data_IF_974067464015
#
_entry.id   IF_974067464015
#
_cell.length_a   1.000
_cell.length_b   1.000
_cell.length_c   1.000
_cell.angle_alpha   90.00
_cell.angle_beta   90.00
_cell.angle_gamma   90.00
#
_symmetry.space_group_name_H-M   'P 1'
#
loop_
_entity.id
_entity.type
_entity.pdbx_description
1 polymer ?
#
# COMPACT_ATOMS: atom_id res chain seq x y z
N UNK A 1 4.16 -1.52 15.55
CA UNK A 1 3.98 -2.09 13.85
C UNK A 1 4.97 -1.22 12.84
N UNK A 2 4.96 -1.93 12.44
CA UNK A 2 5.80 -1.40 11.42
C UNK A 2 5.58 -1.79 9.89
N UNK A 3 5.12 -1.02 8.91
CA UNK A 3 4.97 -2.12 7.85
C UNK A 3 5.30 -1.59 6.62
N UNK A 4 6.16 -1.81 5.65
CA UNK A 4 6.36 -0.72 4.39
C UNK A 4 5.48 -1.42 3.12
N UNK A 5 5.83 -0.07 2.78
CA UNK A 5 4.63 0.26 1.02
C UNK A 5 4.46 -1.05 0.16
N UNK A 6 5.95 -2.31 0.35
CA UNK A 6 5.83 -3.29 -0.34
C UNK A 6 5.03 -4.35 0.17
N UNK A 7 4.55 -4.14 1.45
CA UNK A 7 3.94 -5.21 2.22
C UNK A 7 2.41 -4.93 2.39
N UNK A 8 1.91 -3.76 1.42
CA UNK A 8 0.92 -3.39 1.02
C UNK A 8 0.13 -4.20 -0.38
N UNK A 9 -1.59 -4.42 -0.36
CA UNK A 9 -1.73 -5.55 -1.58
C UNK A 9 -3.34 -4.88 -1.40
N UNK A 10 -3.77 -4.02 -2.74
CA UNK A 10 -4.75 -3.63 -2.80
C UNK A 10 -5.75 -4.33 -3.90
N UNK A 11 -7.05 -4.43 -2.61
CA UNK A 11 -8.29 -5.97 -3.27
C UNK A 11 -9.31 -5.28 -3.42
N UNK A 12 -9.50 -4.89 -4.90
CA UNK A 12 -10.63 -4.04 -5.34
C UNK A 12 -11.86 -4.85 -5.69
N UNK A 13 -13.07 -4.85 -5.19
CA UNK A 13 -14.26 -5.27 -5.45
C UNK A 13 -15.03 -4.37 -5.47
N UNK A 14 -16.40 -4.31 -6.82
CA UNK A 14 -16.73 -3.33 -7.24
C UNK A 14 -16.93 -1.86 -6.89
N UNK A 15 -17.35 -1.11 -5.73
CA UNK A 15 -16.84 0.24 -5.38
C UNK A 15 -16.10 0.43 -4.03
N UNK A 16 -15.62 -0.68 -3.31
CA UNK A 16 -15.27 -1.18 -2.49
C UNK A 16 -13.73 -1.34 -2.55
N UNK A 17 -12.32 -1.02 -2.20
CA UNK A 17 -11.09 -1.74 -1.55
C UNK A 17 -10.54 -2.10 -0.52
N UNK A 18 -10.13 -3.49 -0.47
CA UNK A 18 -9.28 -3.98 1.02
C UNK A 18 -8.06 -3.64 0.74
N UNK A 19 -7.78 -2.97 1.63
CA UNK A 19 -6.12 -3.17 1.52
C UNK A 19 -5.67 -4.18 2.85
N UNK A 20 -4.76 -4.92 2.48
CA UNK A 20 -4.06 -5.86 3.42
C UNK A 20 -2.57 -5.92 3.55
N UNK A 21 -2.32 -5.71 4.91
CA UNK A 21 -0.70 -5.81 5.18
C UNK A 21 -0.74 -7.37 5.41
N UNK A 22 0.58 -7.46 4.65
CA UNK A 22 0.55 -8.90 5.13
C UNK A 22 2.08 -9.43 5.99
N UNK A 23 2.29 -10.16 6.33
CA UNK A 23 3.60 -10.33 6.97
C UNK A 23 4.76 -10.42 5.78
N UNK A 24 6.02 -10.08 5.70
CA UNK A 24 6.44 -10.47 4.34
C UNK A 24 7.44 -11.58 4.85
N UNK A 25 7.65 -12.11 6.01
CA UNK A 25 7.82 -13.87 6.25
C UNK A 25 6.75 -14.95 6.19
N UNK A 26 5.21 -14.78 6.17
CA UNK A 26 4.58 -15.15 5.81
C UNK A 26 3.39 -14.77 5.28
N UNK A 27 3.50 -14.58 3.98
CA UNK A 27 2.65 -14.08 3.31
C UNK A 27 1.08 -14.53 3.17
N UNK A 28 0.59 -15.50 4.00
CA UNK A 28 -0.33 -16.18 4.77
C UNK A 28 -0.90 -15.88 5.89
N UNK A 29 -0.46 -14.23 6.82
CA UNK A 29 -0.53 -13.98 8.31
C UNK A 29 -1.11 -12.30 7.47
N UNK A 30 -2.30 -12.08 7.43
CA UNK A 30 -2.51 -10.78 7.42
C UNK A 30 -2.58 -9.88 9.08
N UNK A 31 -1.25 -9.06 8.89
CA UNK A 31 -1.25 -8.37 10.04
C UNK A 31 -2.44 -7.41 9.83
N UNK A 32 -3.12 -6.72 9.08
CA UNK A 32 -3.78 -5.82 9.39
C UNK A 32 -5.02 -5.35 7.70
N UNK A 33 -6.19 -5.25 7.85
CA UNK A 33 -6.75 -5.02 6.88
C UNK A 33 -8.16 -4.27 6.68
N UNK A 34 -8.25 -2.74 5.88
CA UNK A 34 -8.46 -1.74 5.99
C UNK A 34 -9.31 -1.73 4.78
N UNK A 35 -10.58 -1.64 5.32
CA UNK A 35 -11.72 -1.57 4.18
C UNK A 35 -11.98 0.11 3.65
N UNK A 36 -12.25 0.26 2.34
CA UNK A 36 -12.53 1.94 2.09
C UNK A 36 -12.85 1.93 0.50
N UNK A 37 -13.65 3.18 0.58
CA UNK A 37 -13.91 3.54 -1.04
C UNK A 37 -12.74 3.23 -1.98
N UNK A 38 -13.43 2.71 -3.30
CA UNK A 38 -12.72 2.59 -4.34
C UNK A 38 -11.81 3.96 -4.59
N UNK A 39 -12.44 5.06 -4.60
CA UNK A 39 -12.34 6.36 -5.16
C UNK A 39 -11.12 6.80 -4.24
N UNK A 40 -11.13 6.27 -2.15
CA UNK A 40 -10.18 6.90 -1.73
C UNK A 40 -8.69 6.02 -1.83
N UNK A 41 -9.18 4.61 -2.03
CA UNK A 41 -7.81 3.64 -2.24
C UNK A 41 -7.22 3.97 -3.35
N UNK A 42 -7.46 4.63 -4.64
CA UNK A 42 -7.41 4.88 -5.25
C UNK A 42 -5.77 6.34 -5.34
N UNK A 43 -6.84 7.16 -4.59
CA UNK A 43 -6.26 8.55 -4.17
C UNK A 43 -4.82 7.93 -2.99
N UNK A 44 -5.22 6.81 -2.36
CA UNK A 44 -3.95 6.42 -1.35
C UNK A 44 -2.83 6.21 -2.45
N UNK A 45 -3.12 4.65 -3.34
CA UNK A 45 -2.45 4.64 -3.94
C UNK A 45 -1.23 5.57 -4.89
N UNK A 46 -1.94 6.44 -5.23
CA UNK A 46 -1.31 7.62 -5.82
C UNK A 46 -0.42 8.33 -5.16
N UNK A 47 -0.39 8.55 -4.10
CA UNK A 47 0.08 9.00 -2.68
C UNK A 47 1.67 8.09 -2.79
N UNK A 48 1.34 6.73 -2.35
CA UNK A 48 2.40 6.06 -2.23
C UNK A 48 3.09 5.86 -3.06
N UNK A 49 2.74 6.13 -4.54
CA UNK A 49 3.63 6.07 -6.05
C UNK A 49 4.51 7.41 -6.34
N UNK A 50 3.68 7.92 -5.52
CA UNK A 50 4.17 9.42 -5.45
C UNK A 50 5.52 9.83 -4.34
N UNK A 51 4.93 9.40 -3.29
CA UNK A 51 6.03 9.08 -2.33
C UNK A 51 7.77 8.28 -2.59
N UNK A 52 7.02 7.21 -2.94
CA UNK A 52 8.43 6.56 -4.31
C UNK A 52 9.21 7.00 -4.97
N UNK A 53 8.62 7.51 -5.65
CA UNK A 53 9.14 8.74 -7.20
C UNK A 53 9.74 10.12 -6.41
N UNK A 54 9.41 10.52 -5.12
CA UNK A 54 10.23 11.50 -4.28
C UNK A 54 11.28 11.30 -3.47
N UNK A 55 11.22 10.07 -3.18
CA UNK A 55 12.26 9.41 -2.40
C UNK A 55 13.54 8.51 -3.34
N UNK A 56 12.98 8.00 -4.69
CA UNK A 56 13.85 7.85 -5.29
C UNK A 56 14.93 8.89 -6.26
N UNK A 57 14.44 10.27 -6.23
CA UNK A 57 14.94 11.36 -6.42
C UNK A 57 15.84 11.64 -5.73
N UNK A 58 15.40 11.40 -4.48
CA UNK A 58 16.61 12.17 -3.18
C UNK A 58 17.46 11.00 -3.37
N UNK A 59 17.83 9.71 -3.76
CA UNK A 59 18.42 8.90 -3.26
C UNK A 59 19.24 9.28 -4.49
N UNK A 60 19.01 9.47 -5.59
CA UNK A 60 19.98 9.68 -6.76
C UNK A 60 20.92 10.87 -7.01
N UNK A 61 20.74 11.33 -5.81
CA UNK A 61 21.69 12.74 -5.58
C UNK A 61 22.38 12.76 -4.52
N UNK A 62 22.65 11.36 -4.66
CA UNK A 62 23.63 10.92 -3.52
C UNK A 62 24.50 9.85 -3.54
#
# INVERSE_FOLDING_TARGET
MKAEFEDLYFFSSGKATDIVCRDPVSHDEVRWQLHMASDDARELAKMIESAEEEFEILMRDL
#
